data_IF_559723516158
#
_entry.id   IF_559723516158
#
_cell.length_a   1.000
_cell.length_b   1.000
_cell.length_c   1.000
_cell.angle_alpha   90.00
_cell.angle_beta   90.00
_cell.angle_gamma   90.00
#
_symmetry.space_group_name_H-M   'P 1'
#
loop_
_entity.id
_entity.type
_entity.pdbx_description
1 polymer ?
#
# COMPACT_ATOMS: atom_id res chain seq x y z
N UNK A 1 15.48 2.64 81.20
CA UNK A 1 14.52 2.73 80.42
C UNK A 1 15.07 2.37 78.75
N UNK A 2 14.54 0.88 79.04
CA UNK A 2 14.88 0.49 77.45
C UNK A 2 14.47 1.26 76.23
N UNK A 3 15.30 0.88 74.86
CA UNK A 3 14.84 0.90 73.56
C UNK A 3 16.01 0.35 72.77
N UNK A 4 16.48 -0.72 72.32
CA UNK A 4 16.13 -1.92 71.37
C UNK A 4 16.67 -1.39 70.11
N UNK A 5 18.38 -1.95 69.82
CA UNK A 5 18.64 -1.81 68.92
C UNK A 5 18.01 -2.76 67.40
N UNK A 6 17.90 -2.26 66.26
CA UNK A 6 17.21 -2.90 65.28
C UNK A 6 18.20 -3.21 64.19
N UNK A 7 18.22 -4.73 63.66
CA UNK A 7 19.35 -5.14 63.02
C UNK A 7 18.37 -5.31 61.78
N UNK A 8 18.82 -4.72 60.45
CA UNK A 8 18.34 -4.16 59.35
C UNK A 8 19.19 -5.89 58.76
N UNK A 9 18.61 -7.10 58.47
CA UNK A 9 19.19 -7.87 57.57
C UNK A 9 18.91 -7.62 56.25
N UNK A 10 20.11 -7.33 54.93
CA UNK A 10 19.77 -6.76 53.77
C UNK A 10 19.97 -8.62 53.00
N UNK A 11 18.92 -9.19 52.68
CA UNK A 11 18.94 -10.30 51.71
C UNK A 11 19.36 -9.94 50.51
N UNK A 12 20.31 -10.32 50.19
CA UNK A 12 20.59 -10.05 48.29
C UNK A 12 19.99 -10.88 47.56
N UNK A 13 18.57 -10.94 47.12
CA UNK A 13 18.24 -12.14 46.13
C UNK A 13 18.97 -11.50 44.66
N UNK A 14 19.79 -12.58 44.58
CA UNK A 14 20.63 -13.36 43.00
C UNK A 14 19.51 -13.66 41.94
N UNK A 15 18.71 -12.64 41.41
CA UNK A 15 17.86 -13.53 40.23
C UNK A 15 18.48 -13.34 38.99
N UNK A 16 18.82 -14.71 38.78
CA UNK A 16 19.47 -14.97 37.45
C UNK A 16 18.36 -15.20 36.53
N UNK A 17 18.73 -14.11 35.49
CA UNK A 17 18.28 -13.62 34.51
C UNK A 17 18.31 -14.81 33.32
N UNK A 18 17.86 -16.13 33.35
CA UNK A 18 18.00 -16.95 32.26
C UNK A 18 17.79 -15.94 31.09
N UNK A 19 18.57 -15.52 30.16
CA UNK A 19 18.31 -15.59 28.25
C UNK A 19 17.69 -16.50 27.91
N UNK A 20 16.44 -16.48 28.16
CA UNK A 20 15.96 -17.87 27.52
C UNK A 20 16.01 -16.93 25.51
N UNK A 21 16.92 -17.27 24.95
CA UNK A 21 17.07 -17.27 23.43
C UNK A 21 15.37 -17.53 22.87
N UNK A 22 15.34 -16.99 22.07
CA UNK A 22 13.85 -16.59 21.80
C UNK A 22 13.78 -18.08 20.32
N UNK A 23 13.48 -18.80 20.47
CA UNK A 23 13.16 -19.75 19.30
C UNK A 23 12.82 -19.70 18.37
N UNK A 24 13.53 -19.52 17.53
CA UNK A 24 13.78 -18.76 15.46
C UNK A 24 12.53 -20.35 15.61
N UNK A 25 11.46 -19.82 15.54
CA UNK A 25 10.57 -21.31 14.67
C UNK A 25 10.64 -20.76 13.48
N UNK A 26 11.37 -21.89 12.21
CA UNK A 26 11.62 -21.08 11.03
C UNK A 26 10.12 -21.19 10.42
N UNK A 27 9.57 -20.43 9.75
CA UNK A 27 8.51 -20.13 9.53
C UNK A 27 8.38 -20.87 7.84
N UNK A 28 8.16 -22.41 7.97
CA UNK A 28 8.19 -22.92 6.81
C UNK A 28 6.77 -22.17 6.22
N UNK A 29 7.28 -21.63 4.81
CA UNK A 29 6.21 -21.06 3.80
C UNK A 29 5.53 -22.22 3.54
N UNK A 30 3.99 -22.51 3.73
CA UNK A 30 3.69 -22.96 3.00
C UNK A 30 4.00 -23.00 1.00
N UNK A 31 3.91 -24.44 0.52
CA UNK A 31 4.47 -24.22 -0.89
C UNK A 31 3.21 -23.60 -1.93
N UNK A 32 2.72 -23.79 -1.13
CA UNK A 32 1.44 -22.75 -2.37
C UNK A 32 1.33 -21.11 -2.26
N UNK A 33 2.38 -20.52 -1.27
CA UNK A 33 2.80 -19.45 -0.53
C UNK A 33 3.61 -19.09 -1.55
N UNK A 34 4.90 -19.81 -1.47
CA UNK A 34 6.50 -19.42 -2.06
C UNK A 34 5.71 -19.29 -4.07
N UNK A 35 5.01 -20.13 -4.52
CA UNK A 35 4.54 -20.42 -6.21
C UNK A 35 4.04 -19.24 -6.01
N UNK A 36 3.18 -18.60 -5.55
CA UNK A 36 2.29 -17.16 -5.80
C UNK A 36 3.36 -16.16 -5.23
N UNK A 37 4.40 -15.82 -4.75
CA UNK A 37 5.30 -14.98 -4.79
C UNK A 37 6.03 -14.61 -6.19
N UNK A 38 6.89 -16.21 -6.29
CA UNK A 38 7.03 -16.95 -7.95
C UNK A 38 6.49 -15.86 -9.09
N UNK A 39 4.86 -16.19 -9.50
CA UNK A 39 4.54 -16.38 -10.47
C UNK A 39 4.55 -14.40 -10.16
N UNK A 40 4.22 -13.60 -9.34
CA UNK A 40 4.21 -12.47 -8.79
C UNK A 40 5.65 -11.51 -9.62
N UNK A 41 6.83 -12.36 -8.92
CA UNK A 41 7.66 -11.98 -9.28
C UNK A 41 8.19 -11.87 -10.81
N UNK A 42 7.85 -12.67 -11.61
CA UNK A 42 7.70 -12.79 -13.09
C UNK A 42 7.15 -12.19 -13.50
N UNK A 43 5.84 -11.85 -13.24
CA UNK A 43 4.72 -10.67 -14.06
C UNK A 43 5.14 -9.31 -13.99
N UNK A 44 6.35 -8.84 -13.00
CA UNK A 44 6.82 -7.59 -12.29
C UNK A 44 7.97 -7.54 -12.98
N UNK A 45 8.82 -8.84 -13.64
CA UNK A 45 10.02 -8.52 -14.46
C UNK A 45 11.28 -8.54 -13.54
N UNK A 46 10.97 -8.88 -12.60
CA UNK A 46 12.16 -9.62 -11.74
C UNK A 46 13.05 -10.34 -11.82
N UNK A 47 14.48 -10.21 -12.20
CA UNK A 47 14.79 -10.99 -12.59
C UNK A 47 15.25 -12.60 -11.90
N UNK A 48 15.29 -13.58 -12.16
CA UNK A 48 15.42 -14.80 -11.73
C UNK A 48 16.23 -15.34 -10.81
N UNK A 49 17.47 -14.64 -11.06
CA UNK A 49 18.30 -14.67 -9.94
C UNK A 49 18.42 -14.21 -8.95
N UNK A 50 17.72 -13.42 -8.53
CA UNK A 50 16.66 -12.40 -7.33
C UNK A 50 15.97 -13.21 -6.48
N UNK A 51 14.97 -14.23 -6.99
CA UNK A 51 13.95 -14.55 -6.68
C UNK A 51 14.35 -15.63 -5.60
N UNK A 52 15.65 -16.60 -5.17
CA UNK A 52 15.78 -17.06 -3.59
C UNK A 52 15.93 -15.78 -2.43
N UNK A 53 17.25 -15.03 -2.70
CA UNK A 53 16.92 -13.84 -1.73
C UNK A 53 16.14 -13.27 -1.64
N UNK A 54 15.13 -13.07 -2.14
CA UNK A 54 13.80 -12.69 -1.61
C UNK A 54 12.67 -13.16 -1.09
N UNK A 55 12.55 -14.65 -1.62
CA UNK A 55 11.94 -15.49 -0.81
C UNK A 55 12.35 -15.39 0.78
N UNK A 56 13.59 -15.84 0.68
CA UNK A 56 14.22 -16.02 1.88
C UNK A 56 14.20 -14.76 2.99
N UNK A 57 13.88 -13.90 2.27
CA UNK A 57 13.44 -12.85 3.18
C UNK A 57 12.16 -12.50 3.69
N UNK A 58 11.25 -13.44 2.97
CA UNK A 58 9.60 -13.24 3.35
C UNK A 58 9.40 -14.21 4.00
N UNK A 59 10.14 -15.99 4.08
CA UNK A 59 10.51 -16.23 5.11
C UNK A 59 10.87 -16.28 6.24
N UNK A 60 11.71 -15.58 6.86
CA UNK A 60 12.29 -14.65 7.60
C UNK A 60 10.99 -13.86 7.58
N UNK A 61 10.10 -13.70 7.91
CA UNK A 61 9.03 -12.77 7.96
C UNK A 61 9.33 -11.43 7.87
N UNK A 62 10.34 -10.66 7.27
CA UNK A 62 10.74 -9.60 6.27
C UNK A 62 9.97 -9.44 5.49
N UNK A 63 9.34 -7.90 5.13
CA UNK A 63 8.73 -6.83 4.42
C UNK A 63 10.24 -6.67 3.09
N UNK A 64 9.20 -6.84 2.23
CA UNK A 64 9.92 -6.93 0.48
C UNK A 64 10.18 -5.17 0.78
N UNK A 65 11.03 -4.59 0.41
CA UNK A 65 11.05 -3.11 -0.14
C UNK A 65 10.14 -2.10 -0.84
N UNK A 66 9.79 -2.82 -1.52
CA UNK A 66 8.45 -2.08 -2.62
C UNK A 66 6.77 -2.26 -1.57
N UNK A 67 6.69 -3.38 -0.20
CA UNK A 67 5.83 -3.47 0.52
C UNK A 67 6.04 -2.46 1.60
N UNK A 68 7.14 -1.90 1.57
CA UNK A 68 7.75 -0.78 3.01
C UNK A 68 7.50 0.74 2.63
N UNK A 69 6.55 1.24 1.55
CA UNK A 69 6.95 2.48 1.50
C UNK A 69 6.72 3.61 2.69
N UNK A 70 7.63 4.69 2.70
CA UNK A 70 8.12 5.58 3.25
C UNK A 70 9.51 5.12 4.62
N UNK A 71 9.56 3.72 4.59
CA UNK A 71 10.60 3.28 4.63
C UNK A 71 11.59 2.91 3.97
N UNK A 72 11.40 2.49 2.31
CA UNK A 72 12.18 2.23 1.80
C UNK A 72 12.03 2.66 0.83
N UNK A 73 13.21 3.37 0.36
CA UNK A 73 13.32 4.65 -0.94
C UNK A 73 13.52 4.09 -1.94
N UNK A 74 12.58 4.25 -3.33
CA UNK A 74 13.00 3.78 -4.62
C UNK A 74 14.10 4.33 -5.59
N UNK A 75 15.05 2.84 -5.45
CA UNK A 75 16.38 3.38 -6.46
C UNK A 75 16.25 4.10 -7.88
N UNK A 76 14.97 3.82 -8.56
CA UNK A 76 14.70 4.64 -9.39
C UNK A 76 12.77 4.81 -9.48
N UNK A 77 12.56 5.68 -9.95
CA UNK A 77 11.15 6.05 -10.13
C UNK A 77 10.85 6.32 -11.62
N UNK A 78 9.93 5.83 -12.76
CA UNK A 78 10.14 6.17 -14.26
C UNK A 78 8.08 6.19 -14.26
N UNK A 79 8.08 6.95 -15.14
CA UNK A 79 6.87 7.54 -15.58
C UNK A 79 6.66 5.95 -17.21
N UNK A 80 5.47 4.83 -17.09
CA UNK A 80 5.20 4.01 -18.20
C UNK A 80 3.99 4.26 -18.62
N UNK A 81 3.75 4.22 -19.85
CA UNK A 81 2.62 4.48 -20.31
C UNK A 81 2.29 2.64 -21.15
N UNK A 82 1.22 2.31 -20.91
CA UNK A 82 0.75 0.42 -21.52
C UNK A 82 -0.74 0.97 -21.62
N UNK A 83 -1.06 1.15 -22.56
CA UNK A 83 -2.48 1.27 -23.14
C UNK A 83 -3.54 2.53 -23.10
N UNK A 84 -2.19 3.47 -23.15
CA UNK A 84 -2.53 4.99 -23.15
C UNK A 84 -2.75 5.02 -21.46
N UNK A 85 -2.78 4.09 -20.40
CA UNK A 85 -2.71 4.38 -18.91
C UNK A 85 -1.25 5.15 -18.52
N UNK A 86 -0.69 6.26 -17.49
CA UNK A 86 -0.04 6.61 -16.92
C UNK A 86 0.55 5.73 -15.71
N UNK A 87 1.54 4.90 -15.82
CA UNK A 87 1.96 4.04 -14.73
C UNK A 87 3.12 4.64 -14.32
N UNK A 88 3.27 4.74 -12.57
CA UNK A 88 4.17 5.09 -12.04
C UNK A 88 4.92 3.88 -11.42
N UNK A 89 5.99 3.51 -11.94
CA UNK A 89 6.63 2.38 -12.08
C UNK A 89 7.83 2.50 -10.32
N UNK A 90 8.03 2.44 -9.38
CA UNK A 90 9.31 2.76 -8.43
C UNK A 90 10.11 0.93 -8.21
N UNK A 91 11.02 1.07 -8.39
CA UNK A 91 12.03 0.10 -8.29
C UNK A 91 12.97 0.20 -6.96
N UNK A 92 13.11 -0.82 -6.21
CA UNK A 92 13.73 -0.62 -5.02
C UNK A 92 15.56 -1.44 -4.74
N UNK A 93 16.07 -1.46 -3.87
CA UNK A 93 17.36 -1.88 -3.77
C UNK A 93 17.32 -3.05 -3.73
N UNK A 94 16.59 -3.71 -3.00
CA UNK A 94 16.25 -5.55 -3.10
C UNK A 94 15.79 -6.11 -5.13
N UNK A 95 15.36 -4.74 -5.79
CA UNK A 95 15.12 -5.05 -7.12
C UNK A 95 13.77 -5.51 -6.85
N UNK A 96 12.69 -5.78 -5.98
CA UNK A 96 11.26 -5.26 -6.04
C UNK A 96 10.92 -3.66 -6.43
N UNK A 97 9.61 -3.86 -7.13
CA UNK A 97 8.70 -3.01 -7.82
C UNK A 97 7.69 -2.78 -7.20
N UNK A 98 7.04 -1.68 -7.42
CA UNK A 98 5.49 -0.83 -6.99
C UNK A 98 5.33 -0.54 -8.09
N UNK A 99 3.87 -0.48 -8.44
CA UNK A 99 2.99 -0.13 -9.38
C UNK A 99 1.84 0.98 -9.14
N UNK A 100 2.00 2.32 -9.35
CA UNK A 100 0.45 3.45 -8.62
C UNK A 100 0.22 3.41 -10.28
N UNK A 101 -1.17 3.19 -10.31
CA UNK A 101 -2.23 3.37 -11.44
C UNK A 101 -2.47 4.60 -11.86
N UNK A 102 -1.97 5.66 -12.42
CA UNK A 102 -2.39 7.25 -12.47
C UNK A 102 -3.78 7.35 -13.37
N UNK A 103 -4.64 8.35 -12.98
CA UNK A 103 -5.61 8.50 -13.42
C UNK A 103 -5.40 9.10 -14.80
N UNK A 104 -4.95 8.21 -16.19
CA UNK A 104 -5.04 8.80 -17.38
C UNK A 104 -6.30 9.59 -17.98
N UNK A 105 -6.33 10.26 -19.01
CA UNK A 105 -7.18 10.77 -19.94
C UNK A 105 -7.47 9.40 -20.70
N UNK A 106 -9.07 8.96 -20.88
CA UNK A 106 -9.29 8.26 -21.83
C UNK A 106 -9.30 8.31 -23.00
N UNK A 107 -8.61 7.71 -23.89
CA UNK A 107 -8.65 7.78 -25.67
C UNK A 107 -9.71 6.68 -24.94
N UNK A 108 -10.43 7.11 -25.95
CA UNK A 108 -11.91 5.86 -26.32
C UNK A 108 -11.63 4.60 -27.01
N UNK A 109 -10.88 3.82 -26.97
CA UNK A 109 -10.54 2.49 -27.59
C UNK A 109 -12.31 1.97 -27.93
N UNK A 110 -12.01 2.25 -29.24
CA UNK A 110 -13.33 1.54 -29.97
C UNK A 110 -12.65 0.16 -30.37
N UNK A 111 -13.70 -0.71 -29.95
CA UNK A 111 -13.78 -2.34 -29.68
C UNK A 111 -13.44 -3.09 -28.50
N UNK A 112 -14.70 -3.01 -27.44
CA UNK A 112 -14.95 -4.21 -26.89
C UNK A 112 -14.10 -4.56 -25.79
N UNK A 113 -12.47 -4.42 -25.18
CA UNK A 113 -11.73 -4.55 -24.63
C UNK A 113 -11.48 -4.06 -23.18
N UNK A 114 -12.09 -4.59 -22.22
CA UNK A 114 -12.12 -4.31 -20.76
C UNK A 114 -10.69 -4.07 -20.24
N UNK A 115 -9.97 -2.95 -20.65
CA UNK A 115 -9.05 -2.13 -19.94
C UNK A 115 -8.82 -2.21 -18.65
N UNK A 116 -7.52 -3.04 -17.68
CA UNK A 116 -7.47 -3.38 -16.29
C UNK A 116 -6.44 -1.86 -15.88
N UNK A 117 -7.36 -1.30 -15.52
CA UNK A 117 -6.48 0.65 -15.01
C UNK A 117 -7.66 1.57 -15.36
N UNK A 118 -7.07 2.79 -14.84
CA UNK A 118 -8.52 3.37 -14.73
C UNK A 118 -8.86 4.28 -16.08
N UNK A 119 -10.19 3.42 -16.57
CA UNK A 119 -11.44 3.98 -17.13
C UNK A 119 -12.07 4.78 -16.63
N UNK A 120 -11.61 6.27 -16.73
CA UNK A 120 -12.08 7.57 -16.73
C UNK A 120 -13.05 8.08 -18.01
N UNK A 121 -14.72 7.13 -17.74
CA UNK A 121 -15.51 7.85 -18.54
C UNK A 121 -15.75 9.38 -18.80
N UNK A 122 -14.53 9.74 -19.48
CA UNK A 122 -14.94 11.43 -19.94
C UNK A 122 -16.15 11.37 -20.85
N UNK A 123 -17.28 11.56 -19.68
CA UNK A 123 -18.58 12.19 -20.21
C UNK A 123 -18.83 13.61 -20.40
N UNK A 124 -18.85 14.65 -21.05
CA UNK A 124 -19.01 16.05 -21.29
C UNK A 124 -17.87 17.06 -20.56
N UNK A 125 -17.39 17.87 -21.85
CA UNK A 125 -17.42 19.47 -21.88
C UNK A 125 -16.93 20.17 -20.22
N UNK A 126 -17.06 19.29 -19.30
CA UNK A 126 -16.37 20.20 -18.09
C UNK A 126 -15.09 19.80 -16.90
N UNK A 127 -14.47 18.67 -17.51
CA UNK A 127 -13.26 18.45 -16.85
C UNK A 127 -13.72 17.40 -15.52
N UNK A 128 -15.17 16.70 -15.37
CA UNK A 128 -15.36 15.78 -14.49
C UNK A 128 -14.93 14.35 -15.25
N UNK A 129 -14.32 13.70 -13.87
CA UNK A 129 -13.88 12.52 -13.93
C UNK A 129 -14.51 11.38 -13.58
N UNK A 130 -15.09 10.43 -14.28
CA UNK A 130 -15.86 9.38 -13.78
C UNK A 130 -15.48 8.18 -13.71
N UNK A 131 -15.68 7.05 -12.40
CA UNK A 131 -15.42 5.68 -12.63
C UNK A 131 -14.20 5.45 -12.89
N UNK A 132 -12.91 6.54 -12.50
CA UNK A 132 -11.81 6.17 -12.58
C UNK A 132 -11.45 5.12 -11.10
N UNK A 133 -10.52 4.00 -11.63
CA UNK A 133 -10.24 3.06 -10.37
C UNK A 133 -8.81 3.35 -10.15
N UNK A 134 -8.63 3.76 -9.05
CA UNK A 134 -7.23 3.38 -8.50
C UNK A 134 -6.59 2.41 -7.82
N UNK A 135 -5.47 2.26 -8.16
CA UNK A 135 -4.95 1.31 -8.07
C UNK A 135 -3.25 0.92 -7.40
N UNK A 136 -3.15 0.19 -6.22
CA UNK A 136 -1.83 -0.01 -5.63
C UNK A 136 -1.31 -1.41 -6.33
N UNK A 137 0.01 -1.51 -6.76
CA UNK A 137 -0.02 -2.97 -7.02
C UNK A 137 1.42 -3.23 -6.94
N UNK A 138 1.63 -3.79 -5.56
CA UNK A 138 3.35 -4.23 -5.44
C UNK A 138 3.65 -5.87 -5.13
N UNK A 139 4.37 -6.16 -4.56
CA UNK A 139 4.83 -7.50 -4.84
C UNK A 139 3.65 -8.29 -3.62
N UNK A 140 3.53 -8.47 -2.29
CA UNK A 140 2.36 -9.33 -1.73
C UNK A 140 1.51 -8.09 -1.52
N UNK A 141 0.98 -6.79 -2.03
CA UNK A 141 -0.04 -6.64 -2.04
C UNK A 141 -0.69 -5.56 -3.37
N UNK A 142 -2.00 -6.24 -3.67
CA UNK A 142 -2.69 -5.34 -4.60
C UNK A 142 -3.91 -4.94 -4.10
N UNK A 143 -4.05 -3.54 -4.39
CA UNK A 143 -5.46 -3.07 -4.15
C UNK A 143 -6.07 -1.98 -4.90
N UNK A 144 -7.67 -1.66 -4.91
CA UNK A 144 -8.19 -0.59 -5.68
C UNK A 144 -9.40 -0.31 -4.80
N UNK A 145 -10.06 0.79 -5.49
CA UNK A 145 -11.21 1.44 -4.93
C UNK A 145 -11.48 2.12 -6.44
N UNK A 146 -12.67 2.96 -6.73
CA UNK A 146 -13.40 3.14 -8.08
C UNK A 146 -13.87 4.83 -7.37
N UNK A 147 -13.42 6.01 -7.89
CA UNK A 147 -13.52 7.46 -7.94
C UNK A 147 -13.93 8.20 -8.62
N UNK A 148 -14.96 9.25 -8.62
CA UNK A 148 -15.49 10.24 -9.38
C UNK A 148 -15.29 11.71 -8.59
N UNK A 149 -14.23 12.81 -9.41
CA UNK A 149 -13.71 13.80 -8.83
C UNK A 149 -13.68 14.86 -10.52
N UNK A 150 -13.45 15.84 -9.88
CA UNK A 150 -13.56 16.93 -10.88
C UNK A 150 -12.40 17.96 -10.51
N UNK A 151 -11.16 18.02 -10.87
CA UNK A 151 -10.15 18.98 -11.08
C UNK A 151 -10.46 20.30 -10.80
N UNK A 152 -9.72 21.57 -10.15
CA UNK A 152 -10.30 23.15 -10.58
C UNK A 152 -9.69 22.78 -11.89
N UNK A 153 -10.65 23.93 -13.06
CA UNK A 153 -10.75 24.36 -14.61
C UNK A 153 -10.37 26.07 -14.03
N UNK A 154 -10.36 26.94 -13.03
CA UNK A 154 -10.46 28.06 -12.69
C UNK A 154 -9.79 28.57 -11.76
N UNK A 155 -9.41 29.93 -11.44
CA UNK A 155 -9.08 30.24 -10.69
C UNK A 155 -9.93 30.08 -9.03
N UNK A 156 -11.21 30.39 -9.12
CA UNK A 156 -12.00 30.70 -8.38
C UNK A 156 -13.06 29.09 -8.18
N UNK A 157 -12.82 27.92 -9.25
CA UNK A 157 -12.97 26.76 -8.63
C UNK A 157 -12.31 25.77 -7.99
N UNK A 158 -13.32 25.28 -7.08
CA UNK A 158 -12.91 24.12 -5.93
C UNK A 158 -12.94 22.71 -6.73
N UNK A 159 -11.86 22.17 -6.95
CA UNK A 159 -11.71 20.72 -6.84
C UNK A 159 -12.33 20.18 -5.62
N UNK A 160 -13.33 19.14 -6.66
CA UNK A 160 -13.51 17.96 -5.80
C UNK A 160 -13.34 16.61 -5.71
N UNK A 161 -13.97 15.44 -4.76
CA UNK A 161 -14.27 14.01 -4.62
C UNK A 161 -15.83 14.33 -4.53
N UNK A 162 -16.57 13.29 -5.47
CA UNK A 162 -17.58 13.27 -5.14
C UNK A 162 -18.08 11.62 -5.04
N UNK A 163 -17.26 10.87 -5.23
CA UNK A 163 -17.57 9.60 -4.81
C UNK A 163 -16.32 8.78 -4.59
N UNK A 164 -15.86 7.79 -3.51
CA UNK A 164 -15.37 6.61 -3.59
C UNK A 164 -15.85 5.63 -3.41
N UNK A 165 -16.07 4.65 -3.56
CA UNK A 165 -16.71 3.09 -3.84
C UNK A 165 -15.66 1.98 -4.15
N UNK A 166 -16.61 0.82 -4.14
CA UNK A 166 -16.25 -0.39 -4.74
C UNK A 166 -14.84 -0.85 -4.28
N UNK A 167 -14.29 -0.43 -3.38
CA UNK A 167 -13.21 -1.23 -2.58
C UNK A 167 -12.93 -2.80 -2.82
N UNK A 168 -11.27 -3.19 -2.92
CA UNK A 168 -11.14 -4.64 -3.51
C UNK A 168 -9.64 -4.81 -3.11
N UNK A 169 -9.56 -5.66 -2.38
CA UNK A 169 -8.35 -6.30 -2.10
C UNK A 169 -8.23 -7.20 -3.06
N UNK A 170 -6.97 -7.36 -4.17
CA UNK A 170 -6.71 -8.53 -5.33
C UNK A 170 -5.39 -9.57 -5.11
N UNK A 171 -4.33 -8.59 -4.13
CA UNK A 171 -3.96 -9.34 -3.05
C UNK A 171 -3.03 -9.03 -2.17
N UNK A 172 -3.09 -10.19 -0.96
CA UNK A 172 -2.81 -10.08 -0.14
C UNK A 172 -1.76 -11.69 0.31
N UNK A 173 -0.50 -11.59 0.02
CA UNK A 173 0.05 -12.95 -0.11
C UNK A 173 0.80 -12.62 1.34
N UNK A 174 1.10 -13.56 2.70
CA UNK A 174 1.45 -13.76 3.65
C UNK A 174 1.08 -12.73 4.63
N UNK A 175 -0.87 -12.43 4.22
CA UNK A 175 -1.11 -11.33 5.22
C UNK A 175 -2.57 -11.89 5.46
N UNK A 176 -2.80 -11.29 6.96
CA UNK A 176 -4.59 -11.15 6.84
C UNK A 176 -5.26 -9.81 6.54
N UNK A 177 -6.47 -9.70 6.57
CA UNK A 177 -6.67 -8.74 6.42
C UNK A 177 -8.15 -8.35 7.03
N UNK A 178 -8.49 -7.05 7.37
CA UNK A 178 -9.70 -7.07 7.65
C UNK A 178 -10.60 -6.12 6.41
N UNK A 179 -11.91 -6.11 6.94
CA UNK A 179 -12.96 -5.20 5.96
C UNK A 179 -12.74 -4.11 5.22
N UNK A 180 -12.84 -4.16 4.04
CA UNK A 180 -12.35 -2.68 3.36
C UNK A 180 -12.95 -2.09 3.04
N UNK A 181 -12.97 -0.76 2.97
CA UNK A 181 -14.04 -0.03 2.54
C UNK A 181 -13.54 1.51 2.01
N UNK A 182 -13.99 1.90 1.44
CA UNK A 182 -13.41 3.24 0.62
C UNK A 182 -15.01 4.42 0.87
N UNK A 183 -14.49 5.55 0.96
CA UNK A 183 -15.18 6.82 1.57
C UNK A 183 -14.47 7.62 0.89
N UNK A 184 -15.51 9.28 0.64
CA UNK A 184 -15.18 10.42 0.33
C UNK A 184 -14.70 11.19 1.62
N UNK A 185 -13.41 10.61 1.78
CA UNK A 185 -12.90 11.37 3.25
C UNK A 185 -12.81 13.28 3.33
N UNK A 186 -12.79 13.73 2.45
CA UNK A 186 -13.19 15.27 2.05
C UNK A 186 -13.58 15.49 0.64
N UNK A 187 -14.40 16.14 0.68
CA UNK A 187 -15.40 16.54 -0.78
C UNK A 187 -15.05 17.43 -1.23
N UNK A 188 -14.20 18.46 -0.77
CA UNK A 188 -13.75 19.82 -1.92
C UNK A 188 -12.37 20.42 -1.12
N UNK A 189 -11.72 20.58 -2.48
CA UNK A 189 -10.62 21.17 -1.58
C UNK A 189 -10.58 22.72 -0.52
N UNK A 190 -9.63 23.34 0.27
CA UNK A 190 -9.67 24.13 0.64
C UNK A 190 -8.19 25.16 1.63
N UNK A 191 -8.12 25.92 0.41
CA UNK A 191 -6.65 26.34 0.65
C UNK A 191 -5.36 25.22 -0.24
N UNK A 192 -4.41 25.13 0.66
CA UNK A 192 -3.31 23.99 0.36
C UNK A 192 -3.73 22.50 0.73
N UNK A 193 -4.99 22.42 0.95
CA UNK A 193 -5.44 21.32 1.40
C UNK A 193 -6.20 20.26 0.37
N UNK A 194 -5.86 19.08 0.21
CA UNK A 194 -6.93 19.19 -1.21
C UNK A 194 -7.98 18.14 -0.79
N UNK A 195 -9.41 18.23 -1.85
CA UNK A 195 -10.33 16.87 -1.70
C UNK A 195 -9.46 15.96 -2.10
N UNK A 196 -10.19 14.46 -1.13
CA UNK A 196 -9.82 13.33 -1.57
C UNK A 196 -10.49 12.31 -1.00
N UNK A 197 -10.35 10.94 -1.83
CA UNK A 197 -11.32 10.00 -1.67
C UNK A 197 -10.09 8.90 -1.32
N UNK A 198 -10.77 8.14 0.03
CA UNK A 198 -9.96 6.81 0.82
C UNK A 198 -10.42 5.62 0.57
N UNK A 199 -9.81 4.61 0.39
CA UNK A 199 -9.65 3.15 0.59
C UNK A 199 -9.15 2.92 2.17
N UNK A 200 -9.79 2.59 2.54
CA UNK A 200 -8.78 1.67 4.20
C UNK A 200 -9.51 0.76 4.43
N UNK A 201 -8.66 -0.54 5.06
CA UNK A 201 -8.47 -1.48 5.80
C UNK A 201 -6.87 -1.86 6.91
N UNK A 202 -7.50 -2.70 7.53
CA UNK A 202 -6.15 -3.64 8.43
C UNK A 202 -5.52 -4.51 7.87
N UNK A 203 -4.26 -4.44 8.13
CA UNK A 203 -3.51 -6.10 7.58
C UNK A 203 -2.61 -6.63 8.82
N UNK A 204 -2.85 -7.69 8.90
CA UNK A 204 -1.52 -8.50 9.89
C UNK A 204 -0.56 -9.40 9.06
N UNK A 205 0.77 -9.39 9.23
CA UNK A 205 1.71 -10.25 8.40
C UNK A 205 1.73 -11.32 9.41
N UNK A 206 1.90 -11.85 8.63
CA UNK A 206 2.17 -13.79 9.03
C UNK A 206 3.25 -13.78 9.61
N UNK A 207 3.32 -13.93 11.09
CA UNK A 207 4.50 -14.39 11.84
C UNK A 207 4.48 -13.19 13.11
N UNK A 208 4.26 -12.23 12.24
CA UNK A 208 4.39 -10.55 13.53
C UNK A 208 3.39 -10.27 14.22
N UNK A 209 3.11 -10.52 15.61
CA UNK A 209 2.20 -9.29 16.42
C UNK A 209 2.13 -8.10 16.06
N UNK A 210 1.60 -7.83 15.31
CA UNK A 210 0.86 -6.20 14.69
C UNK A 210 0.44 -5.98 13.72
N UNK A 211 -1.02 -5.27 13.81
CA UNK A 211 -1.40 -5.48 12.88
C UNK A 211 -1.38 -3.46 12.11
N UNK A 212 -1.60 -3.25 10.93
CA UNK A 212 -1.38 -1.75 10.57
C UNK A 212 -2.38 -1.09 9.81
N UNK A 213 -2.92 -0.16 9.78
CA UNK A 213 -4.11 0.36 8.93
C UNK A 213 -3.47 0.83 7.84
N UNK A 214 -3.89 0.63 6.74
CA UNK A 214 -3.60 1.00 5.20
C UNK A 214 -4.32 1.55 4.81
N UNK A 215 -3.99 2.66 3.79
CA UNK A 215 -4.95 3.86 2.87
C UNK A 215 -4.32 4.00 1.88
N UNK A 216 -5.21 3.66 0.61
CA UNK A 216 -4.80 4.03 -0.44
C UNK A 216 -6.02 5.32 -1.10
N UNK A 217 -4.75 6.91 -1.18
CA UNK A 217 -5.83 7.84 -1.08
C UNK A 217 -5.71 8.77 -3.01
N UNK A 218 -6.65 8.79 -3.05
CA UNK A 218 -6.52 9.52 -4.21
C UNK A 218 -7.04 11.11 -3.92
N UNK A 219 -5.27 12.41 -3.98
CA UNK A 219 -5.76 13.51 -3.73
C UNK A 219 -6.09 14.64 -4.99
N UNK A 220 -6.91 15.52 -4.87
CA UNK A 220 -7.42 16.13 -5.64
C UNK A 220 -6.92 17.54 -5.49
N UNK A 221 -6.56 18.29 -5.91
CA UNK A 221 -6.19 20.43 -5.56
C UNK A 221 -6.06 20.57 -7.01
N UNK A 222 -6.23 21.49 -7.32
CA UNK A 222 -6.33 22.72 -8.23
C UNK A 222 -6.76 21.71 -9.53
N UNK A 223 -5.69 22.05 -10.46
CA UNK A 223 -5.71 21.16 -11.98
C UNK A 223 -4.71 20.07 -11.65
N UNK A 224 -4.78 19.51 -10.20
CA UNK A 224 -3.09 18.33 -10.40
C UNK A 224 -4.65 17.26 -9.21
N UNK A 225 -4.17 15.93 -9.63
CA UNK A 225 -4.27 14.86 -8.90
C UNK A 225 -3.29 14.28 -8.74
N UNK A 226 -3.30 13.07 -8.01
CA UNK A 226 -2.25 12.05 -7.30
C UNK A 226 -2.77 10.80 -6.71
N UNK A 227 -2.07 10.21 -6.63
CA UNK A 227 -2.26 9.49 -5.61
C UNK A 227 -1.21 8.74 -4.51
N UNK A 228 -1.68 8.18 -3.14
CA UNK A 228 -0.93 7.86 -2.31
C UNK A 228 -0.99 6.30 -1.77
N UNK A 229 0.04 6.00 -0.89
CA UNK A 229 -0.52 4.93 -0.33
C UNK A 229 0.45 5.06 1.15
N UNK A 230 0.04 4.66 2.23
CA UNK A 230 1.05 4.50 3.89
C UNK A 230 1.39 2.70 3.94
N UNK A 231 1.28 2.18 3.09
CA UNK A 231 2.09 0.76 3.14
C UNK A 231 3.72 0.95 3.30
#
# INVERSE_FOLDING_TARGET
MFRRLAMVFVATMLFGATVATPATADTVLDLDLEQQYLEVFEEKGIPAERWDALLEKVKRGETLDADRPGISVPVSVETLVEDGIEIERSTFSDGTVSELYGVSESTILNDGIQLLGAQAKSYSTSGKRKNCRIVYDGISFSYSFRAEFTPSTAAVAKATVSAARGATIHRALGHTTSEVTAYVARKTQSGVTPAHGRMKFQMTALGIVGSRTIYLDLKVRDHQYWVETNL
#
